data_IF_406525472385
#
_entry.id   IF_406525472385
#
_cell.length_a   1.000
_cell.length_b   1.000
_cell.length_c   1.000
_cell.angle_alpha   90.00
_cell.angle_beta   90.00
_cell.angle_gamma   90.00
#
_symmetry.space_group_name_H-M   'P 1'
#
loop_
_entity.id
_entity.type
_entity.pdbx_description
1 polymer ?
#
# COMPACT_ATOMS: atom_id res chain seq x y z
N UNK A 1 -12.66 -0.51 9.38
CA UNK A 1 -11.23 -0.64 9.19
C UNK A 1 -11.39 -1.00 7.57
N UNK A 2 -10.47 -0.27 7.14
CA UNK A 2 -10.70 -0.07 5.35
C UNK A 2 -9.29 0.42 4.98
N UNK A 3 -9.19 -0.06 3.63
CA UNK A 3 -8.07 0.63 2.99
C UNK A 3 -8.17 1.79 1.84
N UNK A 4 -7.51 3.34 2.19
CA UNK A 4 -7.89 4.39 1.42
C UNK A 4 -6.83 4.81 0.55
N UNK A 5 -7.21 3.85 -0.84
CA UNK A 5 -6.06 4.15 -2.16
C UNK A 5 -6.01 5.33 -2.73
N UNK A 6 -5.40 6.27 -2.59
CA UNK A 6 -5.14 7.95 -3.05
C UNK A 6 -4.48 7.97 -4.37
N UNK A 7 -5.07 7.64 -5.57
CA UNK A 7 -3.86 7.87 -6.81
C UNK A 7 -3.55 8.89 -7.32
N UNK A 8 -2.76 9.70 -7.98
CA UNK A 8 -1.93 10.86 -8.19
C UNK A 8 -2.44 11.53 -9.55
N UNK A 9 -2.84 9.72 -10.16
CA UNK A 9 -3.14 10.42 -12.10
C UNK A 9 -3.87 8.77 -11.84
N UNK A 10 -4.54 9.27 -13.27
CA UNK A 10 -5.04 8.01 -13.57
C UNK A 10 -4.83 7.00 -14.85
N UNK A 11 -3.27 7.46 -14.85
CA UNK A 11 -2.51 6.61 -15.52
C UNK A 11 -2.12 5.37 -14.82
N UNK A 12 -2.27 5.66 -13.29
CA UNK A 12 -1.61 4.68 -12.18
C UNK A 12 -2.93 3.93 -11.69
N UNK A 13 -3.78 3.89 -12.25
CA UNK A 13 -4.61 3.47 -11.91
C UNK A 13 -4.82 1.53 -12.22
N UNK A 14 -4.21 1.08 -12.69
CA UNK A 14 -4.04 -0.13 -13.29
C UNK A 14 -3.21 -0.47 -11.99
N UNK A 15 -2.34 -0.11 -11.45
CA UNK A 15 -1.52 -0.56 -9.74
C UNK A 15 -2.26 0.09 -8.71
N UNK A 16 -2.95 0.48 -8.48
CA UNK A 16 -4.05 0.63 -7.58
C UNK A 16 -5.14 -0.11 -7.63
N UNK A 17 -5.77 -0.64 -8.44
CA UNK A 17 -7.06 -1.83 -8.35
C UNK A 17 -6.07 -3.15 -8.38
N UNK A 18 -4.94 -3.48 -8.79
CA UNK A 18 -3.83 -4.35 -8.05
C UNK A 18 -3.82 -4.46 -6.54
N UNK A 19 -3.62 -3.56 -5.84
CA UNK A 19 -3.45 -3.03 -4.57
C UNK A 19 -4.70 -3.49 -3.82
N UNK A 20 -5.78 -3.18 -4.64
CA UNK A 20 -7.28 -3.03 -4.26
C UNK A 20 -7.75 -4.39 -4.09
N UNK A 21 -7.10 -5.31 -5.00
CA UNK A 21 -7.86 -6.31 -5.26
C UNK A 21 -6.59 -7.30 -4.32
N UNK A 22 -5.02 -7.32 -4.17
CA UNK A 22 -4.41 -8.47 -2.85
C UNK A 22 -5.02 -7.74 -1.91
N UNK A 23 -5.84 -6.30 -1.41
CA UNK A 23 -6.09 -6.23 0.01
C UNK A 23 -7.59 -7.72 0.24
N UNK A 24 -8.35 -7.71 -0.80
CA UNK A 24 -9.64 -8.54 -0.77
C UNK A 24 -8.79 -10.25 -0.04
N UNK A 25 -8.07 -10.32 -0.73
CA UNK A 25 -7.33 -11.85 0.00
C UNK A 25 -7.46 -11.67 1.46
N UNK A 26 -7.07 -10.56 2.02
CA UNK A 26 -7.37 -10.15 3.36
C UNK A 26 -8.42 -10.19 4.12
N UNK A 27 -9.48 -9.89 3.36
CA UNK A 27 -10.91 -9.70 3.84
C UNK A 27 -10.97 -8.16 4.41
N UNK A 28 -10.01 -7.25 3.36
CA UNK A 28 -9.72 -5.68 3.86
C UNK A 28 -10.80 -4.84 2.96
N UNK A 29 -11.47 -4.07 3.09
CA UNK A 29 -12.40 -3.09 1.89
C UNK A 29 -11.50 -2.18 1.84
N UNK A 30 -11.46 -1.57 0.27
CA UNK A 30 -10.86 -0.33 0.05
C UNK A 30 -11.86 0.63 -0.89
N UNK A 31 -11.58 1.58 -0.53
CA UNK A 31 -12.06 3.16 -1.57
C UNK A 31 -10.66 3.25 -2.12
N UNK A 32 -11.02 3.30 -3.66
CA UNK A 32 -9.78 4.18 -4.88
C UNK A 32 -10.57 5.47 -4.77
N UNK A 33 -9.32 6.43 -4.86
CA UNK A 33 -9.53 7.84 -5.28
C UNK A 33 -8.40 8.80 -6.05
N UNK A 34 -8.69 9.33 -7.14
CA UNK A 34 -8.17 10.26 -7.80
C UNK A 34 -7.70 11.66 -7.11
N UNK A 35 -6.94 11.96 -7.11
CA UNK A 35 -6.74 13.44 -6.34
C UNK A 35 -5.11 13.33 -6.46
N UNK A 36 -4.47 14.91 -7.01
CA UNK A 36 -2.91 15.23 -7.21
C UNK A 36 -2.70 15.86 -6.12
N UNK A 37 -1.83 16.08 -5.11
CA UNK A 37 -1.17 17.07 -4.42
C UNK A 37 -0.68 18.21 -5.03
N UNK A 38 -0.05 18.26 -6.33
CA UNK A 38 0.35 19.12 -7.37
C UNK A 38 -0.76 20.11 -7.76
N UNK A 39 -1.48 19.36 -7.99
CA UNK A 39 -2.64 19.94 -8.66
C UNK A 39 -4.19 20.22 -8.36
N UNK A 40 -4.92 19.47 -7.42
CA UNK A 40 -5.70 19.51 -6.74
C UNK A 40 -5.68 19.11 -5.16
N UNK A 41 -4.98 19.85 -4.64
CA UNK A 41 -4.29 19.67 -2.60
C UNK A 41 -5.67 19.92 -2.26
N UNK A 42 -6.32 20.93 -2.30
CA UNK A 42 -7.86 20.69 -1.27
C UNK A 42 -8.78 19.71 -1.70
N UNK A 43 -8.88 19.28 -2.75
CA UNK A 43 -9.27 18.02 -3.09
C UNK A 43 -8.82 16.73 -2.50
N UNK A 44 -7.43 16.91 -2.57
CA UNK A 44 -6.80 15.86 -1.30
C UNK A 44 -7.14 16.03 -0.01
N UNK A 45 -7.16 16.97 0.59
CA UNK A 45 -7.32 17.48 2.04
C UNK A 45 -8.90 17.11 2.48
N UNK A 46 -9.87 17.17 1.30
CA UNK A 46 -11.28 16.73 1.28
C UNK A 46 -11.42 15.69 0.68
N UNK A 47 -10.81 14.44 0.56
CA UNK A 47 -10.91 13.28 0.54
C UNK A 47 -10.64 12.80 1.98
N UNK A 48 -9.41 13.41 2.84
CA UNK A 48 -8.32 12.86 3.88
C UNK A 48 -9.51 13.48 4.82
N UNK A 49 -10.35 14.36 4.87
CA UNK A 49 -11.62 14.24 6.16
C UNK A 49 -12.39 13.97 5.93
N UNK A 50 -12.74 13.17 5.15
CA UNK A 50 -14.05 12.15 4.62
C UNK A 50 -13.81 11.20 5.88
N UNK A 51 -12.51 10.58 5.65
CA UNK A 51 -12.44 9.71 6.75
C UNK A 51 -11.67 9.57 7.87
N UNK A 52 -11.47 10.83 8.56
CA UNK A 52 -10.86 11.15 9.64
C UNK A 52 -11.51 10.21 11.03
N UNK A 53 -12.73 9.83 11.18
CA UNK A 53 -13.17 9.38 11.78
C UNK A 53 -13.17 8.23 12.23
N UNK A 54 -12.66 7.56 10.66
CA UNK A 54 -12.78 6.20 10.27
C UNK A 54 -11.68 5.71 10.61
N UNK A 55 -11.57 4.25 11.24
CA UNK A 55 -9.96 3.21 11.14
C UNK A 55 -9.89 2.64 9.77
N UNK A 56 -9.27 4.05 9.26
CA UNK A 56 -8.68 3.89 8.08
C UNK A 56 -6.74 3.82 7.81
N UNK A 57 -6.35 2.87 6.63
CA UNK A 57 -4.99 3.31 6.33
C UNK A 57 -4.48 4.10 4.78
N UNK A 58 -4.26 4.85 4.64
CA UNK A 58 -4.19 5.55 3.55
C UNK A 58 -3.22 4.85 2.91
N UNK A 59 -3.19 4.35 1.58
CA UNK A 59 -2.19 4.01 0.49
C UNK A 59 -2.05 5.12 -0.59
N UNK A 60 -1.20 5.88 -0.71
CA UNK A 60 -0.87 6.72 -1.71
C UNK A 60 0.04 6.12 -2.68
N UNK A 61 -0.58 6.37 -4.08
CA UNK A 61 0.18 6.11 -5.33
C UNK A 61 0.60 7.34 -5.71
N UNK A 62 1.81 7.75 -6.32
CA UNK A 62 2.44 8.51 -7.39
C UNK A 62 3.68 8.21 -7.68
N UNK A 63 3.92 8.27 -9.09
CA UNK A 63 5.09 8.19 -9.95
C UNK A 63 5.48 9.94 -10.00
N UNK A 64 6.70 9.90 -10.41
CA UNK A 64 7.69 10.81 -10.12
C UNK A 64 7.70 11.68 -8.91
N UNK A 65 8.73 12.91 -8.78
CA UNK A 65 8.67 13.59 -7.64
C UNK A 65 6.77 13.65 -6.75
N UNK A 66 7.21 12.08 -6.20
CA UNK A 66 5.81 11.47 -4.91
C UNK A 66 5.81 12.36 -4.37
N UNK A 67 5.27 13.61 -4.23
CA UNK A 67 4.45 14.85 -3.34
C UNK A 67 3.44 14.22 -2.54
N UNK A 68 2.00 13.37 -3.10
CA UNK A 68 0.97 12.99 -2.46
C UNK A 68 1.54 12.40 -1.38
N UNK A 69 2.47 11.44 -1.33
CA UNK A 69 2.72 10.39 0.23
C UNK A 69 3.08 11.54 1.37
N UNK A 70 3.96 12.26 1.22
CA UNK A 70 4.20 13.28 2.60
C UNK A 70 2.88 14.62 2.48
N UNK A 71 2.41 14.69 1.55
CA UNK A 71 1.31 15.56 1.61
C UNK A 71 0.15 15.10 2.68
N UNK A 72 -0.38 13.98 2.15
CA UNK A 72 -1.38 13.58 3.04
C UNK A 72 -1.11 12.58 3.36
N UNK A 73 0.21 12.12 4.49
CA UNK A 73 0.85 11.80 6.05
C UNK A 73 1.09 13.48 6.92
N UNK A 74 1.29 14.14 6.51
CA UNK A 74 1.60 15.22 7.40
C UNK A 74 0.00 16.09 7.56
N UNK A 75 -1.31 15.53 6.59
CA UNK A 75 -2.76 15.92 7.23
C UNK A 75 -3.78 14.89 7.73
N UNK A 76 -2.94 13.87 8.14
CA UNK A 76 -3.74 12.49 8.70
C UNK A 76 -3.10 12.12 10.35
N UNK A 77 -3.48 11.90 11.35
CA UNK A 77 -3.15 10.55 12.50
C UNK A 77 -3.02 9.48 11.78
N UNK A 78 -3.46 8.69 10.98
CA UNK A 78 -3.64 7.94 10.49
C UNK A 78 -2.66 7.42 9.71
N UNK A 79 -2.40 5.90 10.19
CA UNK A 79 -0.46 5.42 8.82
C UNK A 79 -1.20 5.83 7.37
N UNK A 80 0.03 5.80 7.06
CA UNK A 80 0.07 6.15 5.36
C UNK A 80 1.31 5.25 4.86
N UNK A 81 0.62 4.83 3.91
CA UNK A 81 2.12 3.95 2.92
C UNK A 81 2.44 4.40 2.04
N UNK A 82 3.44 5.19 1.39
CA UNK A 82 3.44 5.27 -0.04
C UNK A 82 4.01 3.90 -0.47
N UNK A 83 3.29 3.96 -1.97
CA UNK A 83 3.35 3.54 -2.55
C UNK A 83 3.03 3.57 -3.88
N UNK A 84 4.92 3.83 -4.88
CA UNK A 84 4.38 4.75 -5.82
C UNK A 84 4.77 3.64 -7.11
N UNK A 85 4.29 3.76 -8.12
CA UNK A 85 4.46 2.81 -9.18
C UNK A 85 6.21 2.78 -9.76
N UNK A 86 6.76 2.17 -8.97
CA UNK A 86 7.99 1.87 -10.12
C UNK A 86 8.24 1.61 -11.50
N UNK A 87 8.80 2.62 -12.29
CA UNK A 87 8.72 2.57 -14.21
C UNK A 87 10.45 2.06 -13.92
N UNK A 88 10.88 1.90 -15.00
CA UNK A 88 12.34 1.42 -15.35
C UNK A 88 13.27 2.65 -14.61
N UNK A 89 13.52 3.74 -14.21
CA UNK A 89 13.72 4.39 -13.80
C UNK A 89 13.62 4.63 -12.14
N UNK A 90 14.91 3.94 -11.39
CA UNK A 90 14.42 3.80 -9.42
C UNK A 90 14.40 5.47 -8.96
N UNK A 91 14.87 6.09 -9.90
CA UNK A 91 15.65 7.55 -9.09
C UNK A 91 14.32 8.10 -8.49
N UNK A 92 12.66 7.52 -8.68
CA UNK A 92 12.14 8.49 -8.63
C UNK A 92 11.67 7.79 -7.10
N UNK A 93 12.10 6.80 -6.65
CA UNK A 93 11.80 6.55 -5.02
C UNK A 93 12.14 7.25 -4.24
N UNK A 94 13.36 8.22 -4.47
CA UNK A 94 13.79 8.46 -3.18
C UNK A 94 12.85 9.62 -3.22
N UNK A 95 12.06 10.49 -3.78
CA UNK A 95 11.09 11.07 -3.33
C UNK A 95 10.20 10.41 -2.98
N UNK A 96 9.83 9.28 -2.48
CA UNK A 96 9.24 8.51 -1.38
C UNK A 96 9.68 8.52 0.11
N UNK A 97 11.39 7.97 -0.29
CA UNK A 97 12.18 7.94 0.99
C UNK A 97 12.67 9.23 1.54
N UNK A 98 12.73 10.22 1.34
CA UNK A 98 13.66 11.49 1.48
C UNK A 98 12.47 12.16 2.37
N UNK A 99 11.36 12.22 3.56
CA UNK A 99 10.74 12.95 4.22
C UNK A 99 11.63 13.81 5.14
N UNK A 100 11.21 15.47 5.11
CA UNK A 100 11.18 16.66 6.19
C UNK A 100 11.07 16.01 7.43
N UNK A 101 11.21 16.37 8.61
CA UNK A 101 11.31 15.97 10.20
C UNK A 101 9.41 16.14 10.57
N UNK A 102 8.90 15.19 10.82
CA UNK A 102 7.15 15.26 10.92
C UNK A 102 6.73 14.94 10.13
N UNK A 103 6.53 14.57 8.88
CA UNK A 103 6.62 13.54 8.07
C UNK A 103 6.87 12.21 7.49
N UNK A 104 6.24 10.91 8.04
CA UNK A 104 6.91 9.82 7.93
C UNK A 104 5.96 8.56 7.18
N UNK A 105 5.60 8.87 5.93
CA UNK A 105 5.22 7.97 5.16
C UNK A 105 5.87 6.56 5.44
N UNK A 106 5.01 5.57 5.43
CA UNK A 106 5.74 3.92 5.21
C UNK A 106 6.24 4.42 3.89
N UNK A 107 7.15 3.05 3.04
CA UNK A 107 7.65 3.14 1.62
C UNK A 107 7.47 1.39 1.31
N UNK A 108 6.44 0.93 0.70
CA UNK A 108 6.33 -0.34 0.20
C UNK A 108 5.87 0.01 -1.09
N UNK A 109 6.67 -1.24 -2.38
CA UNK A 109 7.51 -0.73 -3.53
C UNK A 109 5.67 -2.09 -4.21
N UNK A 110 6.06 -3.01 -3.74
CA UNK A 110 5.03 -4.11 -4.73
C UNK A 110 3.52 -4.21 -4.17
N UNK A 111 2.37 -4.11 -5.36
CA UNK A 111 1.57 -4.26 -5.16
C UNK A 111 0.79 -5.48 -3.74
N UNK A 112 1.14 -6.12 -3.85
CA UNK A 112 0.96 -7.54 -2.81
C UNK A 112 1.66 -7.17 -1.36
N UNK A 113 2.59 -6.92 -1.61
CA UNK A 113 3.51 -6.14 0.05
C UNK A 113 2.83 -5.01 0.75
N UNK A 114 2.11 -4.21 -0.60
CA UNK A 114 1.20 -3.24 0.07
C UNK A 114 -0.31 -3.62 1.01
N UNK A 115 -0.57 -4.78 0.11
CA UNK A 115 -1.63 -5.13 0.77
C UNK A 115 -1.45 -5.91 2.03
N UNK A 116 -0.26 -6.66 1.93
CA UNK A 116 0.39 -7.30 3.57
C UNK A 116 0.51 -6.37 4.56
N UNK A 117 1.12 -5.40 4.20
CA UNK A 117 1.51 -4.16 5.14
C UNK A 117 0.13 -3.46 6.01
N UNK A 118 -0.52 -3.23 4.71
CA UNK A 118 -1.97 -2.45 5.17
C UNK A 118 -2.61 -3.37 5.97
N UNK A 119 -2.85 -5.00 5.59
CA UNK A 119 -3.18 -6.14 6.48
C UNK A 119 -2.40 -6.08 8.04
N UNK A 120 -0.92 -6.28 7.98
CA UNK A 120 -0.50 -6.07 9.03
C UNK A 120 -0.91 -5.04 10.46
N UNK A 121 -1.06 -3.72 9.88
CA UNK A 121 -1.71 -3.10 10.61
C UNK A 121 -2.84 -3.55 11.46
N UNK A 122 -3.46 -3.87 10.39
CA UNK A 122 -5.06 -4.16 11.19
C UNK A 122 -4.87 -5.13 11.69
N UNK A 123 -3.93 -6.50 11.47
CA UNK A 123 -3.80 -7.59 12.39
C UNK A 123 -3.92 -7.26 14.01
N UNK A 124 -3.29 -6.15 14.13
CA UNK A 124 -3.08 -5.87 15.91
C UNK A 124 -4.23 -5.78 16.50
N UNK A 125 -5.50 -5.26 15.52
CA UNK A 125 -6.87 -5.25 16.37
C UNK A 125 -7.97 -6.35 15.97
N UNK A 126 -7.55 -7.16 14.72
CA UNK A 126 -8.22 -7.78 14.21
C UNK A 126 -8.00 -8.98 14.36
N UNK A 127 -8.26 -10.27 14.54
CA UNK A 127 -8.12 -11.36 14.60
C UNK A 127 -7.93 -12.40 13.27
N UNK A 128 -9.32 -12.24 12.73
CA UNK A 128 -9.63 -12.94 11.38
C UNK A 128 -8.11 -12.35 10.32
N UNK A 129 -8.38 -11.05 10.22
CA UNK A 129 -6.92 -10.18 9.48
C UNK A 129 -5.94 -10.85 9.77
N UNK A 130 -5.45 -10.86 11.01
CA UNK A 130 -4.22 -11.85 11.62
C UNK A 130 -4.16 -13.06 10.95
N UNK A 131 -5.07 -13.82 11.44
CA UNK A 131 -5.20 -14.97 10.77
C UNK A 131 -4.86 -15.53 9.25
N UNK A 132 -5.46 -14.63 8.22
CA UNK A 132 -5.56 -14.44 6.87
C UNK A 132 -4.15 -13.79 6.54
N UNK A 133 -3.03 -12.95 7.64
CA UNK A 133 -1.82 -12.90 7.25
C UNK A 133 -0.96 -14.20 7.31
N UNK A 134 -0.68 -14.99 9.24
CA UNK A 134 -0.46 -16.11 8.79
C UNK A 134 -0.47 -17.17 8.00
N UNK A 135 -1.56 -17.22 7.78
CA UNK A 135 -1.86 -18.27 6.61
C UNK A 135 -0.94 -17.88 5.33
N UNK A 136 -1.30 -16.71 4.90
CA UNK A 136 -0.32 -15.94 3.46
C UNK A 136 0.99 -16.18 4.11
N UNK A 137 1.29 -16.53 5.12
CA UNK A 137 2.87 -16.29 5.36
C UNK A 137 3.45 -17.41 5.08
N UNK A 138 2.48 -18.59 5.81
CA UNK A 138 2.88 -20.13 5.81
C UNK A 138 3.01 -20.43 4.35
N UNK A 139 1.83 -20.08 3.43
CA UNK A 139 1.44 -20.39 2.26
C UNK A 139 2.76 -20.09 1.44
N UNK A 140 3.33 -18.50 1.35
CA UNK A 140 4.81 -18.58 0.67
C UNK A 140 5.85 -19.32 0.97
N UNK A 141 5.91 -19.76 2.43
CA UNK A 141 7.21 -20.89 3.14
C UNK A 141 6.74 -21.71 2.61
N UNK A 142 5.71 -22.45 2.44
CA UNK A 142 5.14 -24.05 1.92
C UNK A 142 5.40 -24.09 0.41
N UNK A 143 5.59 -22.93 -0.42
CA UNK A 143 5.36 -22.95 -1.82
C UNK A 143 7.29 -23.11 -1.81
N UNK A 144 8.06 -22.43 -1.46
CA UNK A 144 9.20 -22.41 -1.19
C UNK A 144 10.06 -23.43 -1.13
N UNK A 145 9.52 -24.01 0.09
CA UNK A 145 9.68 -25.70 0.64
C UNK A 145 9.70 -26.60 -0.86
N UNK A 146 8.22 -26.73 -1.21
CA UNK A 146 7.67 -27.72 -2.79
C UNK A 146 8.62 -27.16 -3.54
N UNK A 147 8.68 -26.34 -3.86
CA UNK A 147 9.68 -25.88 -5.40
C UNK A 147 10.55 -26.17 -5.49
N UNK A 148 11.77 -26.68 -3.84
CA UNK A 148 13.18 -27.41 -3.96
C UNK A 148 12.82 -28.67 -3.65
N UNK A 149 11.80 -29.57 -3.15
CA UNK A 149 11.60 -30.81 -3.31
C UNK A 149 11.66 -31.54 -4.86
N UNK A 150 10.38 -30.45 -5.69
CA UNK A 150 10.57 -30.95 -7.09
C UNK A 150 12.25 -30.13 -7.63
N UNK A 151 12.77 -29.71 -7.57
CA UNK A 151 13.73 -29.51 -8.01
C UNK A 151 15.06 -30.99 -7.85
N UNK A 152 14.76 -31.25 -6.39
CA UNK A 152 15.49 -32.74 -6.67
C UNK A 152 15.04 -33.82 -6.85
N UNK A 153 13.82 -34.13 -7.30
CA UNK A 153 13.17 -35.43 -8.05
C UNK A 153 13.54 -35.46 -9.38
N UNK A 154 14.21 -34.44 -9.89
CA UNK A 154 14.36 -34.46 -11.13
C UNK A 154 15.78 -34.42 -11.30
N UNK A 155 16.88 -34.18 -10.76
CA UNK A 155 18.36 -33.87 -11.12
C UNK A 155 19.61 -33.76 -9.87
N UNK A 156 18.83 -34.35 -8.14
CA UNK A 156 19.94 -34.79 -7.61
C UNK A 156 20.23 -36.48 -7.41
#
# INVERSE_FOLDING_TARGET
MKAVIIIGSKSDMGFGKEVAEKLRFFGIESDLRIASAHKTPEHVLKIVREYEDEEVVFVTIAGRSNALSGFVDANTTKPVIASPPIKENWFDVFSSIRMPSGVAPMLVLEAENTALAVAKIFAFKNEKVRKAVEDYQRGKKEEIVKADEEMCDGQC
#
